data_IF_391643439147
#
_entry.id   IF_391643439147
#
_cell.length_a   1.000
_cell.length_b   1.000
_cell.length_c   1.000
_cell.angle_alpha   90.00
_cell.angle_beta   90.00
_cell.angle_gamma   90.00
#
_symmetry.space_group_name_H-M   'P 1'
#
loop_
_entity.id
_entity.type
_entity.pdbx_description
1 polymer ?
#
# COMPACT_ATOMS: atom_id res chain seq x y z
N UNK A 1 -19.49 2.23 -18.33
CA UNK A 1 -19.54 3.65 -17.61
C UNK A 1 -21.13 3.66 -17.36
N UNK A 2 -22.06 4.35 -16.42
CA UNK A 2 -23.18 4.84 -17.02
C UNK A 2 -23.35 5.83 -15.72
N UNK A 3 -24.89 6.73 -16.20
CA UNK A 3 -24.66 7.60 -15.22
C UNK A 3 -26.01 7.35 -14.40
N UNK A 4 -25.93 7.82 -13.06
CA UNK A 4 -27.11 7.91 -12.19
C UNK A 4 -27.07 9.13 -11.25
N UNK A 5 -27.77 9.08 -10.11
CA UNK A 5 -28.12 10.09 -9.12
C UNK A 5 -27.33 9.81 -8.00
N UNK A 6 -25.90 10.41 -7.82
CA UNK A 6 -25.06 9.84 -6.88
C UNK A 6 -25.59 11.06 -5.38
N UNK A 7 -25.71 10.69 -4.43
CA UNK A 7 -26.02 11.23 -2.71
C UNK A 7 -24.79 11.04 -2.34
N UNK A 8 -24.41 12.21 -1.62
CA UNK A 8 -23.70 12.39 -0.74
C UNK A 8 -23.53 13.26 0.65
N UNK A 9 -24.50 12.30 1.30
CA UNK A 9 -25.36 12.46 2.16
C UNK A 9 -26.48 13.10 2.19
N UNK A 10 -26.79 13.76 3.16
CA UNK A 10 -28.66 14.51 3.00
C UNK A 10 -28.94 15.80 2.35
N UNK A 11 -27.64 16.67 2.18
CA UNK A 11 -27.87 17.85 1.45
C UNK A 11 -27.21 17.77 -0.27
N UNK A 12 -26.64 16.99 -0.57
CA UNK A 12 -26.03 16.69 -1.34
C UNK A 12 -26.18 15.67 -2.40
N UNK A 13 -26.72 15.92 -3.77
CA UNK A 13 -27.45 15.17 -4.54
C UNK A 13 -26.22 16.23 -6.14
N UNK A 14 -25.97 14.72 -6.33
CA UNK A 14 -25.70 15.27 -7.85
C UNK A 14 -25.87 14.54 -9.31
N UNK A 15 -26.78 15.01 -10.10
CA UNK A 15 -27.86 14.36 -11.09
C UNK A 15 -26.90 13.61 -12.09
N UNK A 16 -27.15 12.72 -12.85
CA UNK A 16 -26.91 12.14 -13.97
C UNK A 16 -24.78 12.08 -13.78
N UNK A 17 -24.53 11.82 -12.62
CA UNK A 17 -23.50 11.63 -12.09
C UNK A 17 -22.89 10.70 -12.83
N UNK A 18 -21.19 10.13 -13.88
CA UNK A 18 -20.96 8.91 -14.22
C UNK A 18 -20.29 8.07 -13.38
N UNK A 19 -20.41 7.11 -13.37
CA UNK A 19 -19.88 5.98 -12.40
C UNK A 19 -19.88 4.49 -13.26
N UNK A 20 -18.28 4.15 -13.07
CA UNK A 20 -18.13 2.82 -13.28
C UNK A 20 -18.62 1.34 -12.49
N UNK A 21 -19.11 0.87 -12.91
CA UNK A 21 -19.46 -0.77 -12.08
C UNK A 21 -18.24 -1.32 -12.79
N UNK A 22 -17.71 -1.70 -11.33
CA UNK A 22 -16.49 -2.46 -11.64
C UNK A 22 -16.48 -3.74 -12.24
N UNK A 23 -16.25 -4.20 -13.52
CA UNK A 23 -16.12 -5.46 -14.28
C UNK A 23 -14.90 -6.41 -13.14
N UNK A 24 -15.32 -7.53 -13.03
CA UNK A 24 -14.68 -8.36 -12.10
C UNK A 24 -13.71 -9.19 -13.80
N UNK A 25 -12.45 -8.85 -13.66
CA UNK A 25 -11.84 -9.54 -14.82
C UNK A 25 -10.93 -10.33 -13.71
N UNK A 26 -10.72 -11.57 -14.41
CA UNK A 26 -9.94 -12.78 -13.24
C UNK A 26 -8.26 -12.25 -13.45
N UNK A 27 -7.81 -11.80 -14.06
CA UNK A 27 -6.76 -10.91 -14.20
C UNK A 27 -6.24 -9.27 -13.25
N UNK A 28 -7.24 -8.85 -13.61
CA UNK A 28 -7.40 -7.04 -13.37
C UNK A 28 -8.48 -6.21 -11.79
N UNK A 29 -9.24 -7.01 -11.34
CA UNK A 29 -10.27 -6.91 -10.83
C UNK A 29 -11.50 -7.90 -9.91
N UNK A 30 -10.98 -7.97 -8.53
CA UNK A 30 -11.91 -8.11 -7.41
C UNK A 30 -11.58 -9.57 -6.84
N UNK A 31 -10.88 -10.66 -7.44
CA UNK A 31 -10.55 -12.15 -7.44
C UNK A 31 -10.17 -12.79 -6.24
N UNK A 32 -9.26 -11.24 -5.42
CA UNK A 32 -8.63 -11.24 -4.08
C UNK A 32 -9.27 -10.47 -2.91
N UNK A 33 -10.43 -10.29 -3.50
CA UNK A 33 -10.98 -8.84 -2.66
C UNK A 33 -9.79 -8.03 -1.91
N UNK A 34 -8.73 -7.21 -2.33
CA UNK A 34 -7.70 -6.55 -2.36
C UNK A 34 -8.53 -5.33 -2.21
N UNK A 35 -9.21 -4.66 -3.15
CA UNK A 35 -10.56 -3.72 -2.89
C UNK A 35 -11.62 -3.97 -2.78
N UNK A 36 -11.87 -4.47 -1.90
CA UNK A 36 -13.04 -5.33 -1.21
C UNK A 36 -14.59 -3.90 -1.31
N UNK A 37 -14.49 -2.74 -1.31
CA UNK A 37 -15.61 -1.65 -1.02
C UNK A 37 -15.52 -0.96 -2.71
N UNK A 38 -17.19 -0.11 -2.46
CA UNK A 38 -16.76 1.09 -3.51
C UNK A 38 -16.00 1.73 -3.44
N UNK A 39 -15.35 2.53 -4.59
CA UNK A 39 -13.97 3.57 -4.54
C UNK A 39 -14.76 4.52 -4.65
N UNK A 40 -14.53 5.73 -3.90
CA UNK A 40 -14.63 6.91 -4.17
C UNK A 40 -13.32 8.40 -4.41
N UNK A 41 -13.19 7.99 -5.92
CA UNK A 41 -11.69 8.86 -6.07
C UNK A 41 -11.91 10.45 -5.54
N UNK A 42 -10.43 10.76 -5.11
CA UNK A 42 -10.36 12.43 -4.29
C UNK A 42 -9.18 12.76 -4.72
N UNK A 43 -8.44 12.06 -5.46
CA UNK A 43 -6.98 12.59 -5.84
C UNK A 43 -7.14 13.57 -7.13
N UNK A 44 -5.96 13.74 -7.84
CA UNK A 44 -6.30 14.98 -8.94
C UNK A 44 -7.25 14.31 -10.05
N UNK A 45 -7.20 15.16 -10.99
CA UNK A 45 -8.60 14.74 -11.78
C UNK A 45 -9.78 14.10 -11.17
N UNK A 46 -9.92 14.16 -9.92
CA UNK A 46 -11.04 13.56 -9.28
C UNK A 46 -12.64 14.11 -9.57
N UNK A 47 -13.39 13.45 -10.42
CA UNK A 47 -14.86 14.10 -11.21
C UNK A 47 -15.90 14.43 -10.44
N UNK A 48 -15.79 13.91 -8.81
CA UNK A 48 -16.37 14.67 -7.97
C UNK A 48 -16.07 16.20 -6.96
N UNK A 49 -14.87 15.96 -7.31
CA UNK A 49 -14.51 17.38 -6.74
C UNK A 49 -14.58 18.14 -7.95
N UNK A 50 -14.16 18.32 -9.20
CA UNK A 50 -14.37 19.06 -10.25
C UNK A 50 -16.31 19.54 -10.34
N UNK A 51 -17.15 18.29 -10.24
CA UNK A 51 -18.54 18.56 -10.46
C UNK A 51 -18.79 19.26 -9.15
N UNK A 52 -18.17 19.07 -8.06
CA UNK A 52 -19.04 19.86 -6.78
C UNK A 52 -18.45 21.45 -7.36
N UNK A 53 -17.03 21.57 -7.80
CA UNK A 53 -16.81 23.08 -7.66
C UNK A 53 -16.96 23.83 -8.97
N UNK A 54 -17.41 23.00 -10.26
CA UNK A 54 -18.35 23.55 -11.05
C UNK A 54 -19.74 23.80 -10.92
N UNK A 55 -20.58 23.23 -10.17
CA UNK A 55 -21.57 23.34 -9.31
C UNK A 55 -21.90 24.56 -8.38
N UNK A 56 -20.49 25.10 -7.98
CA UNK A 56 -20.39 26.29 -6.93
C UNK A 56 -20.54 25.54 -5.50
N UNK A 57 -20.24 24.55 -5.18
CA UNK A 57 -20.46 23.76 -4.08
C UNK A 57 -19.53 23.89 -2.92
N UNK A 58 -18.35 24.03 -3.59
CA UNK A 58 -17.10 24.30 -2.93
C UNK A 58 -15.89 25.04 -3.93
N UNK A 59 -15.09 25.70 -3.14
CA UNK A 59 -14.29 26.92 -3.88
C UNK A 59 -12.90 26.45 -4.12
N UNK A 60 -12.89 25.53 -3.88
CA UNK A 60 -11.83 24.63 -4.30
C UNK A 60 -12.03 23.47 -4.58
N UNK A 61 -10.94 22.16 -5.05
CA UNK A 61 -10.96 21.08 -5.21
C UNK A 61 -10.05 20.26 -4.12
N UNK A 62 -10.44 20.57 -2.57
CA UNK A 62 -10.03 20.49 -1.51
C UNK A 62 -10.53 19.29 -0.66
N UNK A 63 -9.92 18.88 -0.29
CA UNK A 63 -11.00 17.32 0.62
C UNK A 63 -10.21 16.99 2.49
N UNK A 64 -11.04 17.15 3.19
CA UNK A 64 -10.31 17.09 4.44
C UNK A 64 -10.82 15.72 4.77
N UNK A 65 -9.86 14.96 5.34
CA UNK A 65 -9.82 13.68 5.39
C UNK A 65 -9.35 13.03 7.30
N UNK A 66 -10.17 12.49 7.98
CA UNK A 66 -10.11 12.09 9.47
C UNK A 66 -10.59 10.45 9.74
N UNK A 67 -9.62 9.33 10.04
CA UNK A 67 -10.71 8.27 9.97
C UNK A 67 -11.53 7.46 11.22
N UNK A 68 -10.87 8.41 12.10
CA UNK A 68 -11.59 8.40 13.32
C UNK A 68 -10.89 7.31 14.35
N UNK A 69 -11.52 7.10 15.69
CA UNK A 69 -10.95 6.20 16.47
C UNK A 69 -11.66 4.54 16.24
N UNK A 70 -10.65 4.07 15.86
CA UNK A 70 -11.12 1.91 15.04
C UNK A 70 -9.94 0.77 15.83
N UNK A 71 -10.52 0.99 17.22
CA UNK A 71 -10.08 -0.42 18.14
C UNK A 71 -10.98 -1.89 18.29
N UNK A 72 -11.26 -1.62 16.80
CA UNK A 72 -12.67 -2.86 16.31
C UNK A 72 -13.53 -3.40 17.65
N UNK A 73 -14.38 -2.64 18.01
CA UNK A 73 -15.75 -2.68 18.62
C UNK A 73 -15.42 -1.92 20.07
N UNK A 74 -14.48 -0.88 20.22
CA UNK A 74 -14.72 -0.31 21.36
C UNK A 74 -15.67 0.79 21.76
N UNK A 75 -15.66 1.28 23.02
CA UNK A 75 -16.59 2.04 23.52
C UNK A 75 -15.67 3.54 23.09
N UNK A 76 -14.42 3.14 22.54
CA UNK A 76 -13.74 4.94 22.81
C UNK A 76 -13.45 4.70 20.77
N UNK A 77 -14.19 4.02 20.03
CA UNK A 77 -14.70 3.73 18.36
C UNK A 77 -15.54 5.36 18.30
N UNK A 78 -14.90 6.09 17.25
CA UNK A 78 -15.22 7.31 17.06
C UNK A 78 -15.52 7.00 15.25
N UNK A 79 -16.74 8.09 14.81
CA UNK A 79 -16.80 8.32 13.31
C UNK A 79 -15.59 9.07 13.02
N UNK A 80 -15.05 9.04 11.58
CA UNK A 80 -14.07 9.64 11.16
C UNK A 80 -14.87 11.25 10.71
N UNK A 81 -14.04 11.41 9.81
CA UNK A 81 -15.17 12.58 9.08
C UNK A 81 -14.21 12.89 7.27
N UNK A 82 -14.89 12.78 6.27
CA UNK A 82 -14.96 13.52 5.23
C UNK A 82 -15.42 14.29 5.06
N UNK A 83 -14.67 15.59 4.88
CA UNK A 83 -15.30 17.36 4.50
C UNK A 83 -14.87 17.58 2.63
N UNK A 84 -15.56 18.36 2.36
CA UNK A 84 -15.55 18.96 0.84
C UNK A 84 -14.72 19.92 0.92
N UNK A 85 -14.55 20.74 0.18
CA UNK A 85 -14.07 21.93 0.17
C UNK A 85 -12.97 22.65 1.11
N UNK A 86 -12.33 21.96 2.08
CA UNK A 86 -11.65 21.85 2.90
C UNK A 86 -11.51 21.27 4.10
N UNK A 87 -11.15 21.62 5.61
CA UNK A 87 -11.36 20.65 6.52
C UNK A 87 -12.14 20.81 7.76
N UNK A 88 -11.68 20.35 8.57
CA UNK A 88 -12.85 20.61 10.20
C UNK A 88 -11.54 20.35 10.93
N UNK A 89 -11.67 21.62 11.76
CA UNK A 89 -10.51 22.06 12.25
C UNK A 89 -11.10 21.84 14.05
N UNK A 90 -12.10 21.03 14.31
CA UNK A 90 -11.75 20.65 15.69
C UNK A 90 -11.52 19.73 15.44
N UNK A 91 -11.40 19.06 14.90
CA UNK A 91 -10.58 17.35 14.58
C UNK A 91 -9.08 17.93 14.35
N UNK A 92 -7.95 18.55 14.50
CA UNK A 92 -7.11 19.15 14.04
C UNK A 92 -6.49 19.92 15.60
N UNK A 93 -4.83 19.48 15.86
CA UNK A 93 -4.37 20.18 16.99
C UNK A 93 -3.36 21.17 16.52
N UNK A 94 -2.51 21.99 16.84
CA UNK A 94 -1.55 22.81 16.06
C UNK A 94 -1.72 23.81 15.02
N UNK A 95 -0.67 24.14 14.30
CA UNK A 95 -1.58 25.08 13.49
C UNK A 95 -0.92 23.97 11.83
N UNK A 96 -0.28 22.74 11.63
CA UNK A 96 -0.15 21.53 10.82
C UNK A 96 0.91 21.91 10.16
N UNK A 97 1.16 20.88 9.22
CA UNK A 97 2.76 21.31 8.28
C UNK A 97 2.11 21.17 7.01
N UNK A 98 1.77 22.41 6.06
CA UNK A 98 1.99 22.52 4.82
C UNK A 98 2.76 22.10 3.85
N UNK A 99 2.14 20.90 3.03
CA UNK A 99 3.79 20.64 2.01
C UNK A 99 2.95 20.81 0.75
N UNK A 100 4.20 20.68 0.05
CA UNK A 100 4.05 20.61 -1.92
C UNK A 100 3.67 19.33 -2.26
N UNK A 101 2.69 19.18 -2.76
CA UNK A 101 2.57 17.44 -3.97
C UNK A 101 4.21 17.81 -5.08
N UNK A 102 4.33 16.67 -4.98
CA UNK A 102 5.75 15.99 -5.70
C UNK A 102 5.61 15.98 -7.12
N UNK A 103 6.39 16.20 -7.80
CA UNK A 103 6.06 16.22 -9.34
C UNK A 103 6.37 15.01 -10.21
N UNK A 104 5.44 13.71 -9.44
CA UNK A 104 5.64 12.22 -10.66
C UNK A 104 7.46 11.95 -10.45
N UNK A 105 8.13 12.60 -10.14
CA UNK A 105 9.08 11.86 -9.81
C UNK A 105 9.83 10.44 -8.68
N UNK A 106 8.82 10.14 -8.16
CA UNK A 106 8.95 9.29 -7.41
C UNK A 106 7.80 8.63 -7.56
N UNK A 107 7.48 6.79 -7.56
CA UNK A 107 6.20 6.46 -7.64
C UNK A 107 4.80 6.81 -7.01
N UNK A 108 4.66 7.78 -6.59
CA UNK A 108 4.09 8.12 -5.33
C UNK A 108 2.32 8.92 -6.45
N UNK A 109 1.89 7.62 -6.68
CA UNK A 109 0.79 8.60 -7.80
C UNK A 109 -0.11 9.31 -6.69
N UNK A 110 -0.29 9.64 -5.26
CA UNK A 110 -0.36 10.32 -5.33
C UNK A 110 -0.13 11.85 -4.55
N UNK A 111 1.24 11.80 -5.11
CA UNK A 111 1.98 12.93 -5.07
C UNK A 111 2.26 13.28 -3.76
N UNK A 112 1.25 13.42 -2.28
CA UNK A 112 1.62 13.44 -1.16
C UNK A 112 3.11 12.85 -0.43
N UNK A 113 3.77 13.27 -0.71
CA UNK A 113 5.45 12.78 -0.07
C UNK A 113 5.56 13.41 1.41
N UNK A 114 5.98 12.69 2.46
CA UNK A 114 6.15 12.90 3.63
C UNK A 114 7.91 12.10 3.82
N UNK A 115 8.58 12.58 4.91
CA UNK A 115 10.11 12.36 4.99
C UNK A 115 10.22 12.19 6.63
N UNK A 116 10.16 10.60 6.89
CA UNK A 116 10.14 10.26 8.37
C UNK A 116 11.45 10.48 8.77
N UNK A 117 11.66 11.11 9.37
CA UNK A 117 12.84 11.35 10.37
C UNK A 117 13.19 10.12 11.76
N UNK A 118 11.82 9.69 11.61
CA UNK A 118 12.27 8.74 12.81
C UNK A 118 10.83 7.08 13.17
N UNK A 119 11.32 6.10 13.22
CA UNK A 119 10.15 5.40 13.85
C UNK A 119 10.38 5.14 15.32
N UNK A 120 9.33 5.35 16.04
CA UNK A 120 9.87 4.52 18.23
C UNK A 120 8.98 3.85 18.11
N UNK A 121 8.96 3.15 19.12
CA UNK A 121 8.26 2.29 20.10
C UNK A 121 8.35 2.56 21.38
N UNK A 122 7.01 3.16 21.93
CA UNK A 122 7.60 3.88 23.25
C UNK A 122 6.89 2.99 24.43
N UNK A 123 7.24 2.49 24.93
CA UNK A 123 7.25 1.33 25.76
C UNK A 123 6.54 2.10 27.73
N UNK A 124 5.44 1.34 28.10
CA UNK A 124 4.77 1.71 29.21
C UNK A 124 5.71 1.63 30.43
N UNK A 125 7.30 1.17 30.40
CA UNK A 125 8.07 1.40 31.38
C UNK A 125 8.70 2.84 31.53
N UNK A 126 8.02 3.83 30.47
CA UNK A 126 8.92 5.14 30.03
C UNK A 126 9.75 5.06 29.16
N UNK A 127 10.36 4.35 28.92
CA UNK A 127 11.41 3.93 27.75
C UNK A 127 11.10 3.58 26.25
N UNK A 128 12.30 4.50 25.46
CA UNK A 128 12.03 4.47 23.90
C UNK A 128 12.72 3.97 23.31
N UNK A 129 12.36 3.02 22.37
CA UNK A 129 13.31 2.30 21.16
C UNK A 129 13.16 2.65 19.77
N UNK A 130 14.32 3.72 19.18
CA UNK A 130 14.10 3.96 17.68
C UNK A 130 14.46 2.65 16.77
N UNK A 131 13.67 2.21 16.10
CA UNK A 131 13.93 1.49 14.97
C UNK A 131 14.91 1.85 13.92
N UNK A 132 14.87 2.59 13.83
CA UNK A 132 16.14 3.57 12.87
C UNK A 132 17.77 3.11 13.66
N UNK A 133 18.45 2.71 13.18
CA UNK A 133 19.86 2.06 13.55
C UNK A 133 20.57 3.42 13.60
N UNK A 134 21.52 3.38 14.12
CA UNK A 134 22.38 5.25 14.14
C UNK A 134 23.09 5.08 13.09
N UNK A 135 23.54 4.43 12.49
CA UNK A 135 23.66 4.85 11.04
C UNK A 135 22.90 5.19 9.86
N UNK A 136 22.04 5.08 10.45
CA UNK A 136 20.21 5.30 9.43
C UNK A 136 19.88 6.79 9.23
N UNK A 137 20.31 7.61 10.98
CA UNK A 137 19.52 8.62 11.19
C UNK A 137 20.32 10.20 10.23
N UNK A 138 21.11 9.87 9.15
CA UNK A 138 21.41 10.84 8.08
C UNK A 138 20.52 10.48 7.30
N UNK A 139 19.88 9.42 6.63
CA UNK A 139 18.74 9.21 5.57
C UNK A 139 17.04 8.89 6.01
N UNK A 140 16.48 9.73 6.07
CA UNK A 140 15.14 10.07 6.30
C UNK A 140 14.04 9.03 5.09
N UNK A 141 13.29 8.04 6.07
CA UNK A 141 12.15 7.83 4.83
C UNK A 141 11.48 7.93 4.10
N UNK A 142 11.71 8.04 2.61
CA UNK A 142 10.69 8.63 1.84
C UNK A 142 9.27 7.47 1.88
N UNK A 143 8.44 8.61 2.29
CA UNK A 143 6.69 7.55 2.11
C UNK A 143 5.75 8.39 1.47
N UNK A 144 4.93 7.57 0.72
CA UNK A 144 3.80 8.03 0.07
C UNK A 144 2.45 8.05 0.78
N UNK A 145 1.97 9.43 0.80
CA UNK A 145 0.33 8.99 1.35
C UNK A 145 -0.73 9.02 0.87
N UNK A 146 -0.73 7.90 1.24
CA UNK A 146 -2.12 7.08 0.67
C UNK A 146 -3.38 6.03 1.22
N UNK A 147 -4.21 7.45 1.46
CA UNK A 147 -5.47 7.11 2.51
C UNK A 147 -6.16 5.98 2.27
N UNK A 148 -6.08 5.28 1.16
CA UNK A 148 -6.73 3.77 0.81
C UNK A 148 -5.93 3.04 1.65
N UNK A 149 -5.19 2.81 1.88
CA UNK A 149 -4.17 1.69 2.03
C UNK A 149 -4.67 1.83 3.73
N UNK A 150 -5.05 -0.28 3.58
CA UNK A 150 -5.59 -0.93 5.28
C UNK A 150 -4.47 -0.70 6.17
N UNK A 151 -4.02 -0.32 6.20
CA UNK A 151 -2.59 -0.20 7.57
C UNK A 151 -2.25 1.14 7.36
N UNK A 152 -1.93 1.31 8.37
CA UNK A 152 -0.98 2.35 9.21
C UNK A 152 -0.10 3.03 8.59
N UNK A 153 1.01 1.98 8.35
CA UNK A 153 2.13 2.05 7.27
C UNK A 153 2.87 0.93 6.42
N UNK A 154 3.57 1.12 5.58
CA UNK A 154 3.80 -0.34 5.10
C UNK A 154 5.24 0.01 5.74
N UNK A 155 6.25 -1.22 6.06
CA UNK A 155 7.73 -0.96 5.86
C UNK A 155 8.05 -2.27 5.19
N UNK A 156 9.82 -2.51 4.86
CA UNK A 156 10.82 -3.14 4.62
C UNK A 156 11.24 -3.67 5.39
N UNK A 157 11.16 -5.20 4.90
CA UNK A 157 11.11 -6.35 5.85
C UNK A 157 12.97 -6.34 6.50
N UNK A 158 13.73 -5.86 5.80
CA UNK A 158 15.09 -5.48 5.97
C UNK A 158 15.51 -4.04 6.12
N UNK A 159 15.80 -3.20 7.09
CA UNK A 159 16.23 -4.18 9.14
C UNK A 159 15.09 -3.07 9.53
N UNK A 160 13.69 -2.65 8.73
CA UNK A 160 12.63 -1.84 9.97
C UNK A 160 11.72 -2.81 10.31
N UNK A 161 11.22 -3.94 9.88
CA UNK A 161 10.22 -4.43 9.81
C UNK A 161 10.57 -5.23 10.75
N UNK A 162 11.86 -6.09 10.42
CA UNK A 162 12.21 -7.66 11.18
C UNK A 162 12.95 -6.97 12.54
N UNK A 163 13.21 -5.74 12.56
CA UNK A 163 13.70 -4.52 13.96
C UNK A 163 12.26 -4.56 14.24
N UNK A 164 11.43 -4.50 13.80
CA UNK A 164 10.19 -3.79 14.94
C UNK A 164 9.58 -5.25 15.74
N UNK A 165 9.69 -6.19 15.08
CA UNK A 165 9.46 -7.78 15.37
C UNK A 165 9.98 -8.19 16.48
N UNK A 166 11.43 -8.01 16.67
CA UNK A 166 12.64 -8.65 17.52
C UNK A 166 12.21 -7.34 19.14
N UNK A 167 11.87 -5.76 18.49
CA UNK A 167 11.41 -5.44 19.35
C UNK A 167 10.44 -5.69 20.66
N UNK A 168 9.61 -5.67 19.62
CA UNK A 168 8.24 -6.33 20.14
C UNK A 168 7.98 -7.43 20.80
N UNK A 169 8.75 -8.57 20.73
CA UNK A 169 9.06 -9.66 21.02
C UNK A 169 7.48 -10.49 20.55
N UNK A 170 7.97 -10.69 19.14
CA UNK A 170 7.15 -11.51 18.35
C UNK A 170 7.15 -12.16 17.49
N UNK A 171 6.45 -13.05 16.63
CA UNK A 171 6.74 -13.72 15.63
C UNK A 171 5.37 -12.91 14.20
N UNK A 172 6.42 -13.11 12.79
CA UNK A 172 5.37 -12.44 11.92
C UNK A 172 4.83 -13.80 11.57
N UNK A 173 3.50 -14.13 11.29
CA UNK A 173 2.96 -15.34 10.86
C UNK A 173 2.42 -15.38 9.59
N UNK A 174 2.82 -14.17 8.67
CA UNK A 174 2.44 -13.67 7.74
C UNK A 174 1.28 -12.37 7.49
N UNK A 175 1.07 -12.14 5.80
CA UNK A 175 -0.31 -10.84 6.10
C UNK A 175 -1.30 -11.34 5.94
N UNK A 176 -2.27 -10.68 6.94
CA UNK A 176 -3.52 -10.80 6.47
C UNK A 176 -4.12 -10.75 5.39
N UNK A 177 -4.44 -12.33 4.89
CA UNK A 177 -4.98 -12.58 3.56
C UNK A 177 -6.89 -12.50 3.47
N UNK A 178 -6.86 -12.13 4.35
CA UNK A 178 -8.63 -11.49 4.27
C UNK A 178 -9.21 -10.20 3.53
N UNK A 179 -10.05 -10.75 2.91
CA UNK A 179 -10.64 -9.50 1.90
C UNK A 179 -11.26 -8.90 2.75
N UNK A 180 -11.34 -7.86 2.94
CA UNK A 180 -12.14 -6.12 3.67
C UNK A 180 -10.94 -5.14 4.41
N UNK A 181 -11.53 -5.13 5.83
CA UNK A 181 -10.83 -3.63 6.56
C UNK A 181 -9.32 -3.32 6.91
N UNK A 182 -8.59 -4.74 7.47
CA UNK A 182 -7.70 -4.82 7.97
C UNK A 182 -6.50 -5.49 6.93
N UNK A 183 -6.42 -5.59 5.73
CA UNK A 183 -6.45 -6.54 4.55
C UNK A 183 -4.73 -6.06 4.19
N UNK A 184 -3.59 -7.00 4.37
CA UNK A 184 -2.23 -6.60 4.54
C UNK A 184 -1.74 -6.13 5.78
N UNK A 185 -2.34 -5.69 6.97
CA UNK A 185 -2.15 -6.27 8.27
C UNK A 185 -1.11 -7.53 8.54
N UNK A 186 -0.47 -7.08 9.34
CA UNK A 186 0.55 -8.66 9.66
C UNK A 186 0.28 -9.21 10.62
N UNK A 187 -0.33 -10.69 10.45
CA UNK A 187 -0.20 -11.65 11.70
C UNK A 187 0.46 -11.97 12.85
N UNK A 188 0.58 -11.32 14.06
CA UNK A 188 1.53 -11.86 14.89
C UNK A 188 1.35 -13.32 15.40
N UNK A 189 2.08 -13.44 16.38
CA UNK A 189 2.08 -15.37 17.22
C UNK A 189 1.28 -15.24 18.06
N UNK A 190 -0.30 -15.51 18.28
CA UNK A 190 -1.29 -15.31 19.61
C UNK A 190 -0.50 -16.44 20.66
N UNK A 191 0.35 -17.35 20.32
CA UNK A 191 1.17 -17.85 21.83
C UNK A 191 2.45 -16.95 22.59
N UNK A 192 2.85 -15.31 21.83
CA UNK A 192 4.20 -14.57 22.26
C UNK A 192 3.01 -13.29 23.02
N UNK A 193 3.74 -12.51 24.35
CA UNK A 193 3.28 -11.05 25.09
C UNK A 193 2.81 -10.56 23.63
N UNK A 194 1.36 -9.72 24.06
CA UNK A 194 1.37 -8.66 23.11
C UNK A 194 2.49 -7.34 24.02
N UNK A 195 2.68 -6.78 22.90
CA UNK A 195 3.35 -5.37 22.86
C UNK A 195 2.05 -4.43 23.37
N UNK A 196 2.19 -3.70 24.69
CA UNK A 196 1.28 -2.80 25.21
C UNK A 196 1.71 -1.57 25.08
N UNK A 197 2.35 -1.25 24.38
CA UNK A 197 3.29 0.39 23.78
C UNK A 197 2.57 1.35 22.74
N UNK A 198 2.51 1.97 22.35
CA UNK A 198 2.50 3.23 21.18
C UNK A 198 3.38 3.16 20.51
N UNK A 199 3.19 3.94 18.93
CA UNK A 199 4.01 3.68 18.25
C UNK A 199 4.01 5.41 17.52
N UNK A 200 5.39 5.64 17.65
CA UNK A 200 5.61 7.35 16.97
C UNK A 200 6.27 7.18 15.93
N UNK A 201 5.64 7.79 14.57
CA UNK A 201 6.23 8.92 13.50
C UNK A 201 6.35 9.78 13.50
N UNK A 202 7.88 10.41 13.31
CA UNK A 202 8.28 11.44 13.83
C UNK A 202 8.69 12.01 11.61
N UNK A 203 8.17 13.28 11.82
CA UNK A 203 8.39 13.74 10.17
C UNK A 203 9.88 14.42 10.34
N UNK A 204 10.43 14.96 9.18
CA UNK A 204 11.73 16.17 9.11
C UNK A 204 11.08 17.18 9.25
N UNK A 205 9.76 17.96 9.14
CA UNK A 205 9.25 18.72 9.71
C UNK A 205 9.38 19.10 10.85
N UNK A 206 8.95 18.31 11.59
CA UNK A 206 9.24 18.12 13.52
C UNK A 206 8.41 17.96 14.01
N UNK A 207 6.93 17.18 13.17
CA UNK A 207 5.33 17.22 13.39
C UNK A 207 6.07 15.44 14.19
N UNK A 208 5.02 14.94 14.78
CA UNK A 208 5.11 13.89 15.61
C UNK A 208 4.17 12.97 16.19
N UNK A 209 3.73 12.37 15.55
CA UNK A 209 2.27 11.35 15.17
C UNK A 209 2.16 9.89 16.34
N UNK A 210 1.47 9.69 17.24
CA UNK A 210 1.74 8.65 18.14
C UNK A 210 0.55 8.26 17.96
N UNK A 211 0.64 6.79 17.70
CA UNK A 211 -0.40 5.96 17.09
C UNK A 211 -0.73 4.96 18.50
N UNK A 212 -1.67 5.41 19.24
CA UNK A 212 -1.74 4.51 20.88
C UNK A 212 -1.90 2.99 20.33
N UNK A 213 -1.67 2.06 21.28
CA UNK A 213 -1.30 0.79 21.05
C UNK A 213 -3.04 0.33 20.73
N UNK A 214 -4.35 0.44 20.99
CA UNK A 214 -5.63 0.17 20.95
C UNK A 214 -5.67 0.48 19.28
N UNK A 215 -4.45 1.32 19.06
CA UNK A 215 -4.88 1.84 16.98
C UNK A 215 -3.98 0.66 16.32
N UNK A 216 -2.99 0.31 16.86
CA UNK A 216 -1.57 -0.42 16.34
C UNK A 216 -1.81 -1.81 16.59
N UNK A 217 -2.39 -2.65 17.38
CA UNK A 217 -2.29 -3.82 17.46
C UNK A 217 -3.96 -4.27 17.59
N UNK A 218 -4.38 -4.61 16.73
CA UNK A 218 -6.08 -4.77 17.08
C UNK A 218 -6.28 -6.25 16.60
N UNK A 219 -7.66 -6.68 17.24
CA UNK A 219 -8.16 -8.48 16.84
C UNK A 219 -8.56 -8.14 15.54
N UNK A 220 -8.16 -9.33 15.11
CA UNK A 220 -8.36 -9.83 13.83
C UNK A 220 -9.30 -9.52 12.88
N UNK A 221 -10.09 -8.61 12.50
CA UNK A 221 -11.21 -8.98 11.62
C UNK A 221 -11.83 -9.77 10.69
N UNK A 222 -12.44 -10.35 10.64
CA UNK A 222 -13.08 -11.78 9.45
C UNK A 222 -14.20 -11.12 9.03
N UNK A 223 -14.57 -11.71 7.45
CA UNK A 223 -15.77 -11.24 7.52
C UNK A 223 -16.43 -12.68 6.92
N UNK A 224 -17.73 -13.32 7.30
CA UNK A 224 -18.30 -14.20 7.13
C UNK A 224 -19.44 -14.51 5.44
N UNK A 225 -20.04 -15.73 5.75
CA UNK A 225 -20.32 -15.83 4.41
C UNK A 225 -21.81 -14.77 3.92
N UNK A 226 -22.20 -14.36 5.17
CA UNK A 226 -23.38 -13.77 5.16
C UNK A 226 -23.02 -11.89 4.76
N UNK A 227 -21.78 -11.70 4.77
CA UNK A 227 -20.98 -10.03 4.71
C UNK A 227 -21.13 -9.17 6.19
N UNK A 228 -21.56 -9.91 6.94
CA UNK A 228 -20.84 -9.60 8.50
C UNK A 228 -19.79 -9.42 8.94
N UNK A 229 -18.88 -8.53 9.49
CA UNK A 229 -17.97 -7.89 10.17
C UNK A 229 -17.85 -8.72 11.57
N UNK A 230 -17.14 -9.86 11.72
CA UNK A 230 -17.08 -10.86 13.48
C UNK A 230 -15.42 -10.25 13.84
N UNK A 231 -15.07 -10.23 15.17
CA UNK A 231 -13.69 -9.98 15.60
C UNK A 231 -13.08 -11.23 16.39
N UNK A 232 -12.11 -11.62 16.01
CA UNK A 232 -11.17 -12.45 16.17
C UNK A 232 -9.90 -12.70 17.52
N UNK A 233 -10.71 -11.83 18.49
CA UNK A 233 -9.52 -12.12 19.90
C UNK A 233 -8.86 -12.82 19.90
N UNK A 234 -8.71 -14.53 19.20
CA UNK A 234 -7.59 -14.64 19.71
C UNK A 234 -6.21 -14.59 18.58
N UNK A 235 -6.48 -14.34 17.83
CA UNK A 235 -5.47 -13.39 16.56
C UNK A 235 -5.35 -11.95 16.78
N UNK A 236 -3.78 -11.55 17.42
CA UNK A 236 -3.24 -10.23 17.51
C UNK A 236 -2.61 -9.78 15.77
N UNK A 237 -3.27 -8.82 15.31
CA UNK A 237 -3.10 -8.46 14.31
C UNK A 237 -2.40 -6.97 14.34
N UNK A 238 -1.32 -7.08 13.99
CA UNK A 238 -0.34 -5.52 13.75
C UNK A 238 -0.82 -4.78 12.29
N UNK A 239 -1.38 -3.34 12.87
CA UNK A 239 -1.79 -2.59 11.31
C UNK A 239 -0.58 -2.15 10.66
N UNK A 240 0.33 -3.10 10.47
CA UNK A 240 1.69 -2.75 9.63
C UNK A 240 2.29 -3.27 8.52
N UNK A 241 1.74 -3.08 7.68
CA UNK A 241 2.15 -4.15 6.22
C UNK A 241 4.10 -4.51 5.99
N UNK A 242 4.20 -5.26 5.98
CA UNK A 242 5.61 -6.33 5.75
C UNK A 242 5.37 -5.95 3.87
N UNK A 243 6.75 -5.25 3.58
CA UNK A 243 6.92 -5.44 2.37
C UNK A 243 8.33 -6.57 1.81
N UNK A 244 7.90 -7.15 1.18
CA UNK A 244 8.78 -8.32 0.94
C UNK A 244 9.89 -8.75 0.09
N UNK A 245 10.06 -7.13 -0.56
CA UNK A 245 11.45 -6.01 -1.36
C UNK A 245 11.32 -5.06 -1.07
N UNK A 246 12.24 -4.44 -1.03
CA UNK A 246 12.69 -3.18 -0.96
C UNK A 246 11.52 -2.29 -2.27
N UNK A 247 11.16 -1.24 -1.44
CA UNK A 247 10.34 -0.19 -2.21
C UNK A 247 9.71 0.95 -1.62
N UNK A 248 9.11 1.80 -2.09
CA UNK A 248 8.30 2.94 -1.60
C UNK A 248 7.40 2.74 -0.50
N UNK A 249 7.76 3.36 0.71
CA UNK A 249 7.09 2.93 1.67
C UNK A 249 5.66 4.04 1.66
N UNK A 250 4.52 3.88 2.22
CA UNK A 250 3.37 4.02 1.92
C UNK A 250 2.75 3.94 3.51
N UNK A 251 2.05 5.66 3.84
CA UNK A 251 0.93 5.92 4.48
C UNK A 251 -0.47 5.39 4.31
N UNK A 252 -1.33 5.02 5.32
CA UNK A 252 -2.28 4.34 5.35
C UNK A 252 -3.62 4.97 6.04
N UNK A 253 -4.82 4.67 5.60
CA UNK A 253 -6.41 5.08 6.63
C UNK A 253 -5.70 5.19 7.94
N UNK A 254 -5.20 3.87 8.67
CA UNK A 254 -4.77 3.95 10.39
C UNK A 254 -4.25 4.80 10.79
N UNK A 255 -3.35 5.47 10.27
CA UNK A 255 -2.40 6.22 10.56
C UNK A 255 -3.45 7.93 11.32
N UNK A 256 -4.26 7.70 9.94
CA UNK A 256 -5.14 9.00 10.59
C UNK A 256 -6.38 8.42 11.74
N UNK A 257 -6.10 7.72 12.38
CA UNK A 257 -6.57 7.07 13.65
C UNK A 257 -6.10 8.24 14.37
N UNK A 258 -4.56 8.27 14.79
CA UNK A 258 -3.68 9.63 15.41
C UNK A 258 -3.63 11.10 14.38
N UNK A 259 -3.70 11.14 13.21
CA UNK A 259 -3.05 12.23 11.96
C UNK A 259 -4.52 12.81 11.44
N UNK A 260 -4.36 14.32 10.99
CA UNK A 260 -5.70 14.41 10.54
C UNK A 260 -4.99 15.13 9.01
N UNK A 261 -5.85 14.64 7.95
CA UNK A 261 -5.15 15.04 6.25
C UNK A 261 -6.28 16.31 5.83
N UNK A 262 -5.64 17.63 5.23
CA UNK A 262 -6.29 18.30 4.11
C UNK A 262 -5.52 17.71 2.84
N UNK A 263 -5.80 18.08 2.13
CA UNK A 263 -5.43 18.05 0.61
C UNK A 263 -6.19 19.29 -0.55
N UNK A 264 -5.02 19.89 -1.72
CA UNK A 264 -6.04 20.79 -1.85
C UNK A 264 -5.68 20.72 -3.49
N UNK A 265 -6.15 20.11 -4.45
CA UNK A 265 -5.69 19.81 -6.14
C UNK A 265 -6.03 21.27 -6.68
N UNK A 266 -6.18 21.93 -6.29
CA UNK A 266 -6.22 23.73 -7.00
C UNK A 266 -4.88 24.18 -6.61
N UNK A 267 -4.58 23.80 -5.37
CA UNK A 267 -3.28 24.34 -4.69
C UNK A 267 -1.80 23.95 -5.03
N UNK A 268 -1.77 22.38 -5.26
CA UNK A 268 -1.33 21.65 -5.59
C UNK A 268 -0.61 21.05 -3.96
N UNK A 269 -1.35 21.37 -2.87
CA UNK A 269 -0.69 20.90 -1.19
C UNK A 269 -1.28 20.26 -0.80
N UNK A 270 -0.91 19.56 0.26
CA UNK A 270 -1.62 18.88 1.67
C UNK A 270 -1.45 19.33 2.55
N UNK A 271 -1.76 19.33 4.13
CA UNK A 271 -1.35 19.55 5.13
C UNK A 271 -1.76 18.52 5.95
N UNK A 272 -0.59 17.99 6.95
CA UNK A 272 -1.13 17.43 8.11
C UNK A 272 -0.87 17.59 9.09
N UNK A 273 -1.67 17.20 10.85
CA UNK A 273 -1.75 17.74 11.85
C UNK A 273 -2.07 16.21 12.78
N UNK A 274 -1.55 16.40 14.21
CA UNK A 274 -2.00 15.53 14.97
C UNK A 274 -3.64 15.25 14.75
N UNK A 275 -4.28 14.20 15.11
CA UNK A 275 -5.84 14.07 15.17
C UNK A 275 -5.82 15.08 16.66
N UNK A 276 -7.30 15.72 16.88
CA UNK A 276 -8.22 16.10 17.95
C UNK A 276 -9.15 14.89 17.98
N UNK A 277 -9.41 13.39 18.78
CA UNK A 277 -10.74 12.86 18.64
C UNK A 277 -11.61 13.43 19.20
N UNK A 278 -13.05 14.43 18.63
CA UNK A 278 -14.22 15.40 19.31
C UNK A 278 -15.11 14.98 18.39
N UNK A 279 -16.14 15.16 18.93
CA UNK A 279 -17.52 14.71 18.35
C UNK A 279 -17.86 16.21 17.89
N UNK A 280 -17.12 17.24 17.90
CA UNK A 280 -16.92 18.64 17.83
C UNK A 280 -16.92 18.98 16.65
N UNK A 281 -17.76 20.01 15.99
CA UNK A 281 -17.32 20.62 14.24
C UNK A 281 -16.53 21.95 14.18
N UNK A 282 -16.05 22.19 12.98
CA UNK A 282 -15.11 23.63 13.28
C UNK A 282 -14.92 23.31 11.85
N UNK A 283 -15.69 23.49 10.84
CA UNK A 283 -15.51 23.77 9.31
C UNK A 283 -14.70 24.95 8.61
N UNK A 284 -13.61 24.57 8.30
CA UNK A 284 -12.90 25.78 7.71
C UNK A 284 -12.77 25.87 6.51
N UNK A 285 -13.51 26.28 5.11
CA UNK A 285 -13.77 26.27 3.69
C UNK A 285 -12.10 27.12 3.58
N UNK A 286 -11.88 26.50 2.30
CA UNK A 286 -10.13 26.44 1.71
C UNK A 286 -10.28 27.42 0.51
N UNK A 287 -9.81 28.28 -0.08
CA UNK A 287 -9.66 28.91 -1.29
C UNK A 287 -8.86 28.14 -2.63
N UNK A 288 -8.51 28.22 -3.72
CA UNK A 288 -7.30 27.70 -4.32
C UNK A 288 -6.24 28.09 -4.09
N UNK A 289 -5.75 28.77 -3.41
CA UNK A 289 -4.26 29.29 -2.80
C UNK A 289 -4.02 28.67 -1.40
N UNK A 290 -4.79 27.64 -0.89
CA UNK A 290 -4.83 26.68 0.51
C UNK A 290 -4.96 27.68 1.77
N UNK A 291 -5.84 28.89 1.12
CA UNK A 291 -6.15 29.91 2.80
C UNK A 291 -7.48 29.30 2.76
N UNK A 292 -7.71 29.57 4.00
CA UNK A 292 -9.01 29.99 5.18
C UNK A 292 -9.86 30.72 4.40
N UNK A 293 -11.26 30.46 4.46
CA UNK A 293 -11.97 31.57 3.44
C UNK A 293 -13.65 31.45 4.44
N UNK A 294 -14.29 32.89 4.55
CA UNK A 294 -15.43 32.19 4.99
C UNK A 294 -16.72 32.04 4.12
N UNK A 295 -16.85 30.84 4.44
CA UNK A 295 -18.00 30.04 3.92
C UNK A 295 -19.16 30.52 3.17
N UNK A 296 -19.89 31.45 4.32
CA UNK A 296 -20.79 32.31 4.33
C UNK A 296 -20.55 33.33 2.94
N UNK A 297 -19.50 33.91 2.50
CA UNK A 297 -19.36 34.90 1.07
C UNK A 297 -19.24 34.42 0.37
N UNK A 298 -18.78 33.03 -0.23
CA UNK A 298 -18.22 32.18 -1.25
C UNK A 298 -19.11 31.35 -2.10
N UNK A 299 -20.34 30.58 -1.35
CA UNK A 299 -20.88 29.92 -1.51
C UNK A 299 -22.55 30.86 -2.36
N UNK A 300 -23.07 30.01 -3.08
CA UNK A 300 -24.77 30.39 -3.95
C UNK A 300 -25.25 29.73 -3.07
N UNK A 301 -26.28 30.07 -2.65
CA UNK A 301 -27.43 30.00 -1.57
C UNK A 301 -28.72 28.76 -2.29
N UNK A 302 -28.47 28.93 -3.71
CA UNK A 302 -29.12 27.69 -4.25
C UNK A 302 -28.91 27.34 -5.75
N UNK A 303 -27.64 26.31 -5.09
CA UNK A 303 -27.08 25.84 -6.71
C UNK A 303 -27.61 24.78 -7.25
N UNK A 304 -28.53 24.79 -8.25
CA UNK A 304 -28.66 23.68 -9.04
C UNK A 304 -27.81 22.15 -10.17
N UNK A 305 -28.09 21.54 -8.95
CA UNK A 305 -27.35 20.14 -9.58
C UNK A 305 -27.43 19.33 -10.68
N UNK A 306 -26.97 20.19 -11.98
CA UNK A 306 -27.47 19.69 -13.27
C UNK A 306 -25.99 19.73 -14.12
N UNK A 307 -24.95 19.44 -13.58
CA UNK A 307 -23.27 18.90 -13.66
C UNK A 307 -23.41 17.66 -14.68
N UNK A 308 -23.67 17.54 -16.03
CA UNK A 308 -22.98 16.62 -16.97
C UNK A 308 -21.79 16.71 -16.89
N UNK A 309 -20.83 15.75 -16.48
CA UNK A 309 -19.92 15.76 -16.41
C UNK A 309 -19.04 15.25 -17.90
N UNK A 310 -18.25 15.86 -18.47
CA UNK A 310 -18.03 15.25 -19.68
C UNK A 310 -17.20 14.51 -20.36
N UNK A 311 -17.13 13.24 -20.73
CA UNK A 311 -15.95 12.46 -20.53
C UNK A 311 -14.90 12.85 -21.32
N UNK A 312 -14.83 13.52 -21.85
CA UNK A 312 -13.35 13.95 -23.18
C UNK A 312 -12.55 14.46 -22.42
N UNK A 313 -12.41 15.52 -20.95
CA UNK A 313 -12.24 16.15 -20.62
C UNK A 313 -10.82 15.82 -20.40
N UNK A 314 -10.21 14.49 -20.09
CA UNK A 314 -8.85 13.84 -19.67
C UNK A 314 -7.87 14.69 -20.68
N UNK A 315 -7.26 15.48 -21.00
CA UNK A 315 -6.51 16.28 -22.01
C UNK A 315 -4.90 15.24 -21.94
N UNK A 316 -4.76 14.13 -22.22
CA UNK A 316 -3.61 13.60 -22.80
C UNK A 316 -2.97 14.30 -24.15
N UNK A 317 -2.71 15.89 -23.93
CA UNK A 317 -2.05 16.62 -24.94
C UNK A 317 -0.69 15.83 -25.69
N UNK A 318 -1.19 14.85 -26.65
CA UNK A 318 -0.22 14.72 -27.22
C UNK A 318 0.33 14.98 -28.59
N UNK A 319 1.17 15.89 -28.40
CA UNK A 319 1.53 16.99 -29.47
C UNK A 319 2.21 16.18 -30.21
N UNK A 320 1.30 15.52 -31.67
CA UNK A 320 2.41 15.43 -32.71
C UNK A 320 1.39 16.14 -33.59
N UNK A 321 2.17 16.69 -34.51
CA UNK A 321 1.25 17.29 -35.39
C UNK A 321 1.78 16.11 -37.12
N UNK A 322 0.91 16.05 -37.55
CA UNK A 322 0.66 14.99 -39.15
C UNK A 322 -0.29 15.79 -39.77
N UNK A 323 0.12 16.39 -41.09
CA UNK A 323 -0.79 16.82 -42.36
C UNK A 323 0.08 17.63 -43.05
N UNK A 324 0.17 16.66 -44.48
CA UNK A 324 0.41 16.65 -45.69
C UNK A 324 2.15 17.56 -46.33
N UNK A 325 2.55 17.21 -47.02
CA UNK A 325 2.54 17.00 -48.25
C UNK A 325 3.42 16.32 -49.51
N UNK A 326 3.56 15.59 -50.04
CA UNK A 326 3.97 14.96 -51.42
C UNK A 326 5.71 14.46 -51.42
N UNK A 327 5.89 13.75 -52.50
CA UNK A 327 5.61 13.22 -53.44
C UNK A 327 6.68 11.85 -53.85
N UNK A 328 6.57 11.39 -55.12
CA UNK A 328 7.23 10.40 -55.72
C UNK A 328 8.03 9.39 -55.30
N UNK A 329 8.69 8.10 -55.75
CA UNK A 329 8.17 7.25 -57.18
C UNK A 329 9.15 6.10 -57.54
N UNK A 330 8.60 5.44 -58.36
CA UNK A 330 9.36 4.37 -58.85
C UNK A 330 9.98 2.85 -57.93
N UNK A 331 10.23 2.15 -58.65
CA UNK A 331 9.97 1.40 -59.45
C UNK A 331 9.95 -0.25 -58.67
N UNK A 332 9.56 -1.46 -60.14
CA UNK A 332 10.04 -2.64 -60.57
C UNK A 332 10.55 -3.72 -59.79
N UNK A 333 10.29 -4.99 -59.21
CA UNK A 333 10.91 -6.36 -60.17
C UNK A 333 12.33 -6.98 -59.99
N UNK A 334 12.69 -8.41 -60.02
CA UNK A 334 12.32 -9.38 -60.20
C UNK A 334 12.78 -10.19 -60.19
N UNK A 335 12.82 -11.82 -59.83
CA UNK A 335 14.01 -12.86 -60.02
C UNK A 335 15.35 -12.92 -58.88
N UNK A 336 15.95 -13.98 -58.78
CA UNK A 336 15.94 -15.85 -59.00
C UNK A 336 17.18 -16.22 -58.91
N UNK A 337 16.97 -17.61 -58.67
CA UNK A 337 18.67 -18.95 -58.31
C UNK A 337 19.65 -18.42 -57.54
N UNK A 338 20.45 -19.62 -57.43
CA UNK A 338 20.19 -20.63 -57.21
C UNK A 338 21.45 -21.67 -56.98
N UNK A 339 21.66 -22.60 -56.46
CA UNK A 339 22.65 -23.83 -56.05
C UNK A 339 23.54 -23.86 -54.99
N UNK A 340 24.38 -24.92 -54.31
CA UNK A 340 25.39 -25.35 -54.33
C UNK A 340 25.18 -25.95 -52.38
N UNK A 341 25.26 -27.12 -52.40
CA UNK A 341 26.51 -28.78 -52.12
C UNK A 341 27.44 -28.28 -51.18
N UNK A 342 28.22 -29.40 -50.27
CA UNK A 342 28.65 -30.35 -50.32
C UNK A 342 29.01 -31.43 -49.38
N UNK A 343 28.25 -32.30 -49.35
CA UNK A 343 28.41 -33.71 -48.24
C UNK A 343 30.36 -33.94 -47.57
N UNK A 344 31.04 -35.00 -46.76
CA UNK A 344 30.31 -36.04 -46.76
C UNK A 344 31.17 -36.92 -45.09
N UNK A 345 31.03 -38.33 -44.99
CA UNK A 345 31.30 -39.12 -43.78
C UNK A 345 32.19 -39.00 -42.53
N UNK A 346 32.58 -39.77 -41.85
CA UNK A 346 32.70 -41.18 -41.41
C UNK A 346 33.04 -41.28 -40.13
N UNK A 347 33.03 -42.36 -39.00
CA UNK A 347 33.17 -43.97 -39.13
C UNK A 347 34.04 -45.08 -38.22
N UNK A 348 34.50 -45.32 -37.80
CA UNK A 348 33.81 -46.27 -36.34
C UNK A 348 34.39 -47.17 -35.72
N UNK A 349 33.88 -47.68 -34.39
CA UNK A 349 34.14 -49.06 -33.25
C UNK A 349 35.43 -49.40 -33.08
N UNK A 350 35.76 -50.77 -31.93
CA UNK A 350 35.33 -50.32 -30.34
C UNK A 350 36.61 -51.10 -29.34
N UNK A 351 36.14 -51.35 -28.01
CA UNK A 351 36.29 -52.99 -27.33
C UNK A 351 37.78 -52.61 -27.07
N UNK A 352 38.07 -53.03 -25.49
CA UNK A 352 38.39 -54.12 -24.51
C UNK A 352 38.58 -53.93 -23.12
N UNK A 353 38.70 -55.17 -22.25
CA UNK A 353 38.91 -55.29 -20.80
C UNK A 353 39.80 -55.99 -20.16
N UNK A 354 40.12 -55.98 -18.95
CA UNK A 354 39.24 -56.01 -17.69
C UNK A 354 40.74 -55.85 -16.38
N UNK A 355 40.25 -56.17 -15.16
CA UNK A 355 41.32 -56.28 -13.83
C UNK A 355 41.74 -55.35 -12.85
N UNK A 356 41.99 -54.70 -11.77
CA UNK A 356 41.80 -56.15 -10.32
C UNK A 356 42.10 -55.11 -8.78
N UNK A 357 41.87 -56.36 -7.78
CA UNK A 357 42.20 -56.54 -6.40
C UNK A 357 42.32 -55.10 -5.74
N UNK A 358 41.87 -55.60 -4.28
CA UNK A 358 42.47 -55.08 -2.97
C UNK A 358 42.11 -53.61 -2.76
N UNK A 359 42.35 -53.37 -1.19
CA UNK A 359 42.00 -53.52 0.29
C UNK A 359 42.39 -52.85 1.37
N UNK A 360 41.73 -52.77 2.27
CA UNK A 360 41.45 -52.14 3.06
C UNK A 360 42.16 -53.24 4.84
N UNK A 361 42.78 -52.57 5.50
CA UNK A 361 43.10 -53.06 6.99
C UNK A 361 42.48 -52.49 8.17
N UNK A 362 42.10 -52.55 9.09
CA UNK A 362 41.72 -51.97 10.60
C UNK A 362 42.56 -52.07 11.91
N UNK A 363 42.11 -51.03 12.79
CA UNK A 363 42.57 -50.91 14.10
C UNK A 363 44.33 -50.74 14.28
N UNK A 364 44.67 -49.76 15.18
CA UNK A 364 45.54 -49.23 16.54
C UNK A 364 44.90 -48.81 17.21
N UNK A 365 45.31 -48.52 18.63
CA UNK A 365 43.86 -48.58 19.97
C UNK A 365 45.55 -47.36 20.52
N UNK A 366 44.40 -46.70 21.26
CA UNK A 366 44.66 -45.97 23.13
C UNK A 366 45.35 -44.92 22.80
N UNK A 367 44.96 -44.41 23.68
CA UNK A 367 45.10 -42.90 25.07
C UNK A 367 45.85 -41.67 24.94
N UNK A 368 44.96 -40.93 25.42
CA UNK A 368 45.40 -39.70 26.42
C UNK A 368 43.88 -39.42 26.70
N UNK A 369 44.08 -39.45 28.13
CA UNK A 369 42.82 -38.22 29.02
C UNK A 369 43.00 -36.68 28.93
N UNK A 370 42.01 -36.08 29.56
CA UNK A 370 41.86 -35.31 30.07
C UNK A 370 42.50 -33.71 29.20
N UNK A 371 42.27 -32.76 28.21
CA UNK A 371 42.58 -31.52 28.35
C UNK A 371 41.20 -31.13 27.43
N UNK A 372 40.96 -29.33 28.05
CA UNK A 372 40.38 -28.40 27.06
C UNK A 372 38.92 -29.30 26.88
N UNK A 373 37.88 -28.82 27.60
CA UNK A 373 36.85 -29.25 27.19
C UNK A 373 35.73 -28.24 26.74
N UNK A 374 36.34 -27.30 26.08
CA UNK A 374 36.06 -25.93 25.14
C UNK A 374 35.91 -26.53 23.31
N UNK A 375 37.43 -27.21 23.03
CA UNK A 375 36.86 -27.34 21.56
C UNK A 375 35.98 -28.30 21.27
N UNK A 376 35.77 -29.50 22.04
CA UNK A 376 34.43 -30.43 21.68
C UNK A 376 33.15 -29.85 21.64
N UNK A 377 32.73 -28.57 22.20
CA UNK A 377 31.66 -27.92 21.82
C UNK A 377 31.60 -27.14 20.53
N UNK A 378 32.39 -26.80 20.08
CA UNK A 378 32.95 -25.87 18.72
C UNK A 378 32.70 -26.63 18.08
N UNK A 379 33.22 -27.87 17.62
CA UNK A 379 32.58 -28.93 16.37
C UNK A 379 31.52 -29.23 16.92
N UNK A 380 30.99 -29.38 17.82
CA UNK A 380 29.56 -30.24 18.18
C UNK A 380 28.94 -29.20 17.45
N UNK A 381 28.46 -27.91 17.81
CA UNK A 381 27.78 -27.09 17.39
C UNK A 381 27.91 -26.56 15.94
N UNK A 382 29.11 -26.22 15.21
CA UNK A 382 29.63 -26.62 13.58
C UNK A 382 28.99 -27.46 13.50
N UNK A 383 28.92 -28.88 13.64
CA UNK A 383 28.16 -29.87 12.94
C UNK A 383 26.76 -29.73 13.28
N UNK A 384 26.34 -29.70 13.97
CA UNK A 384 24.71 -29.23 14.22
C UNK A 384 24.37 -28.26 12.99
N UNK A 385 25.39 -26.91 13.27
CA UNK A 385 25.06 -25.84 12.01
C UNK A 385 25.37 -26.52 10.74
N UNK A 386 26.75 -27.14 10.51
CA UNK A 386 26.20 -28.00 9.00
C UNK A 386 25.01 -28.70 8.68
N UNK A 387 24.54 -29.34 9.51
CA UNK A 387 23.58 -30.10 9.29
C UNK A 387 21.89 -29.31 8.98
N UNK A 388 21.95 -28.60 9.67
CA UNK A 388 20.87 -27.40 9.78
C UNK A 388 20.85 -26.25 8.18
N UNK A 389 22.45 -26.55 8.10
CA UNK A 389 22.49 -25.54 6.62
C UNK A 389 21.75 -26.55 5.62
N UNK A 390 22.38 -27.80 5.57
CA UNK A 390 22.38 -28.68 4.33
C UNK A 390 20.38 -29.14 4.16
N UNK A 391 19.60 -29.32 5.44
CA UNK A 391 18.30 -28.86 5.65
C UNK A 391 17.62 -28.09 4.85
N UNK A 392 18.41 -26.43 5.20
CA UNK A 392 17.74 -25.99 4.79
C UNK A 392 17.81 -25.60 3.01
N UNK A 393 18.75 -26.33 2.73
CA UNK A 393 19.35 -26.02 0.89
C UNK A 393 18.12 -26.98 0.46
N UNK A 394 17.98 -28.19 1.19
CA UNK A 394 16.91 -29.15 0.37
C UNK A 394 15.72 -28.89 0.25
N UNK A 395 15.37 -27.93 1.55
CA UNK A 395 13.88 -27.80 1.37
C UNK A 395 14.04 -26.35 0.51
N UNK A 396 14.97 -25.08 0.26
CA UNK A 396 15.22 -24.68 -1.15
C UNK A 396 15.01 -25.08 -2.72
N UNK A 397 15.70 -26.20 -2.81
CA UNK A 397 15.41 -26.81 -4.05
C UNK A 397 13.51 -27.69 -4.44
N UNK A 398 13.01 -27.83 -2.78
CA UNK A 398 11.73 -28.53 -3.36
C UNK A 398 10.77 -27.36 -3.37
N UNK A 399 11.34 -26.74 -3.20
CA UNK A 399 10.20 -25.07 -3.45
C UNK A 399 10.31 -24.44 -4.68
N UNK A 400 11.63 -24.16 -5.05
CA UNK A 400 12.24 -23.91 -6.33
C UNK A 400 11.45 -25.01 -7.37
N UNK A 401 11.79 -26.46 -7.54
CA UNK A 401 11.31 -27.39 -8.46
C UNK A 401 9.54 -27.30 -8.28
N UNK A 402 9.04 -26.82 -7.11
CA UNK A 402 7.15 -26.75 -7.26
C UNK A 402 6.93 -25.52 -8.09
N UNK A 403 7.89 -24.28 -7.94
CA UNK A 403 7.28 -22.80 -8.34
C UNK A 403 7.97 -22.83 -10.47
N UNK A 404 8.94 -23.61 -10.85
CA UNK A 404 9.18 -24.01 -11.76
C UNK A 404 8.00 -24.46 -12.78
N UNK A 405 7.48 -26.12 -12.11
CA UNK A 405 6.30 -26.14 -12.92
C UNK A 405 5.15 -25.58 -13.46
N UNK A 406 4.98 -24.54 -12.11
CA UNK A 406 3.46 -23.27 -12.18
C UNK A 406 4.27 -22.49 -13.84
N UNK A 407 5.11 -22.00 -13.33
CA UNK A 407 5.97 -21.12 -14.12
C UNK A 407 5.54 -21.64 -15.77
N UNK A 408 5.75 -22.95 -15.92
CA UNK A 408 5.90 -23.20 -17.46
C UNK A 408 4.39 -23.51 -18.24
N UNK A 409 2.97 -23.49 -17.37
CA UNK A 409 2.15 -23.16 -18.32
C UNK A 409 0.75 -21.98 -18.35
N UNK A 410 2.03 -21.11 -18.43
CA UNK A 410 1.05 -19.64 -19.00
C UNK A 410 2.13 -19.25 -19.77
N UNK A 411 2.07 -19.10 -21.30
CA UNK A 411 2.40 -18.52 -22.19
C UNK A 411 1.29 -18.43 -23.65
N UNK A 412 1.54 -17.53 -23.81
CA UNK A 412 0.76 -17.34 -25.62
C UNK A 412 -0.96 -18.02 -25.40
N UNK A 413 -1.78 -16.20 -25.80
CA UNK A 413 -2.77 -16.01 -26.42
C UNK A 413 -2.53 -14.61 -26.63
N UNK A 414 -2.05 -14.19 -28.12
CA UNK A 414 -2.08 -13.30 -28.82
C UNK A 414 -3.31 -12.38 -29.18
N UNK A 415 -4.23 -12.11 -28.30
CA UNK A 415 -5.40 -11.17 -29.04
C UNK A 415 -6.45 -10.39 -27.91
N UNK A 416 -5.78 -9.60 -27.60
CA UNK A 416 -6.74 -8.66 -27.00
C UNK A 416 -6.88 -6.96 -27.77
N UNK A 417 -7.85 -6.43 -28.29
CA UNK A 417 -8.05 -4.92 -28.44
C UNK A 417 -8.83 -4.82 -27.66
N UNK A 418 -8.93 -3.32 -27.72
CA UNK A 418 -9.68 -2.60 -26.28
C UNK A 418 -8.87 -2.58 -25.20
N UNK A 419 -7.48 -2.22 -25.24
CA UNK A 419 -7.52 -1.61 -24.53
C UNK A 419 -7.48 0.48 -24.47
N UNK A 420 -8.76 0.57 -23.25
CA UNK A 420 -8.84 2.17 -23.79
C UNK A 420 -7.75 3.13 -22.65
N UNK A 421 -7.85 4.20 -22.55
CA UNK A 421 -6.70 4.47 -21.64
C UNK A 421 -6.93 4.66 -20.26
N UNK A 422 -5.64 4.71 -19.81
CA UNK A 422 -5.43 4.57 -18.29
C UNK A 422 -6.23 6.06 -17.60
N UNK A 423 -7.39 5.68 -16.64
CA UNK A 423 -8.16 6.84 -16.04
C UNK A 423 -6.85 6.82 -14.85
N UNK A 424 -6.45 8.49 -14.25
CA UNK A 424 -5.90 8.75 -13.37
C UNK A 424 -5.80 7.69 -11.92
N UNK A 425 -5.13 7.25 -11.47
CA UNK A 425 -4.76 6.39 -10.22
C UNK A 425 -5.70 7.06 -9.16
N UNK A 426 -6.65 7.09 -8.51
CA UNK A 426 -7.70 7.73 -8.01
C UNK A 426 -7.01 7.46 -6.57
N UNK A 427 -7.26 8.71 -5.24
CA UNK A 427 -7.05 8.01 -4.46
C UNK A 427 -8.18 7.98 -3.70
N UNK A 428 -8.15 6.54 -2.93
CA UNK A 428 -9.68 6.06 -2.49
C UNK A 428 -10.05 6.54 -1.27
N UNK A 429 -11.35 7.30 -0.68
CA UNK A 429 -11.54 6.80 0.39
C UNK A 429 -12.26 5.07 0.65
N UNK A 430 -12.27 4.64 1.47
CA UNK A 430 -12.94 3.63 2.24
C UNK A 430 -14.18 4.07 2.91
N UNK A 431 -15.34 3.08 2.32
CA UNK A 431 -16.48 3.00 2.91
C UNK A 431 -16.97 3.07 4.78
N UNK A 432 -15.47 2.38 5.28
CA UNK A 432 -15.78 1.88 6.41
C UNK A 432 -15.72 3.03 7.40
N UNK A 433 -15.97 4.34 8.00
CA UNK A 433 -15.91 5.31 8.30
C UNK A 433 -16.11 5.01 9.89
N UNK A 434 -15.67 4.39 10.62
CA UNK A 434 -15.99 3.85 11.87
C UNK A 434 -16.87 3.12 12.02
N UNK A 435 -16.77 1.46 12.89
CA UNK A 435 -17.57 0.83 13.77
C UNK A 435 -18.99 1.11 13.74
N UNK A 436 -19.12 2.30 14.09
CA UNK A 436 -20.78 2.74 14.68
C UNK A 436 -21.73 3.04 13.77
N UNK A 437 -23.03 2.30 13.92
CA UNK A 437 -23.95 2.38 13.33
C UNK A 437 -24.54 4.04 13.27
N UNK A 438 -24.15 5.04 13.40
CA UNK A 438 -23.72 6.32 13.43
C UNK A 438 -23.46 6.70 11.88
N UNK A 439 -23.96 6.29 10.85
CA UNK A 439 -23.25 6.80 9.70
C UNK A 439 -24.05 8.54 9.35
N UNK A 440 -23.00 9.39 9.88
CA UNK A 440 -22.70 10.51 9.43
C UNK A 440 -22.08 11.28 8.42
N UNK A 441 -22.76 11.70 7.20
CA UNK A 441 -22.45 12.10 6.02
C UNK A 441 -21.59 12.82 6.11
N UNK A 442 -20.66 12.66 4.87
CA UNK A 442 -19.70 13.59 4.48
C UNK A 442 -20.57 15.07 4.64
N UNK A 443 -19.73 16.23 4.83
CA UNK A 443 -20.15 17.05 5.04
C UNK A 443 -19.45 18.41 3.92
N UNK A 444 -20.31 18.47 3.49
CA UNK A 444 -20.08 20.27 2.42
C UNK A 444 -19.75 21.09 3.37
N UNK A 445 -19.01 22.03 2.95
CA UNK A 445 -19.11 23.52 3.74
C UNK A 445 -18.96 24.08 2.55
N UNK A 446 -20.26 24.97 2.25
CA UNK A 446 -20.12 26.16 1.21
C UNK A 446 -18.64 27.04 1.34
#
# INVERSE_FOLDING_TARGET
MFNSTLYLGNELTLKSFPMAQPVAAEDRWGLYGTSPQHLLGVGTESTVLSALKNSGRIASRSVGYYWGLDSVGSKEDTPGSLVFGGYDRAKTFGDGNEMDFTLGKDNCQSKMMISISGLTLNFRNGTDLSLFASSNQENPLRACVVPQNPFIMSLNKEPYFDNLLDAIGSNYMGLSKLQGVDYKGSLLDPNLPWYDGDFTIKLTTGLSITIPNNQLIVPERRINEDGEIYRNDSQPLLRISRLESDGLISIGRFFFTAAYLASNEDAGKFTIWNANPTTDQALVALDTNNKAIDSKVTCTATPISTVSANPDQGDGSNQNNDNEEDDQSEDKASETATTTTTTTTTTTIPTATPQSDNGLPIAAIAGIAASAGATGLICISLLVWLIIRRKRRAMGESDAMSLASVQTRWSRSDDIKLAYPSQAYPHFIPQELGTYNERRPPVEMP
#
